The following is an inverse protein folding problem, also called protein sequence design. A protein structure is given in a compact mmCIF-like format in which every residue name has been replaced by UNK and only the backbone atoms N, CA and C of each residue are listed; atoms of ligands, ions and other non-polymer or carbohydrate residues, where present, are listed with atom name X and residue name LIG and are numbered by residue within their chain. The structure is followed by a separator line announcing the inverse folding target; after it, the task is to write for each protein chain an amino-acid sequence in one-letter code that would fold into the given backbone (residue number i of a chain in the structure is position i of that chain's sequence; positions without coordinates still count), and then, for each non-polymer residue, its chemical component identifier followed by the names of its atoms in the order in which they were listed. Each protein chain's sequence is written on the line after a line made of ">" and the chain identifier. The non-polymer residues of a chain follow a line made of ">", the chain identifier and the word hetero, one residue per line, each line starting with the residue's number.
data_IF_743753061340
#
_entry.id   IF_743753061340
#
_cell.length_a   1.000
_cell.length_b   1.000
_cell.length_c   1.000
_cell.angle_alpha   90.00
_cell.angle_beta   90.00
_cell.angle_gamma   90.00
#
_symmetry.space_group_name_H-M   'P 1'
#
loop_
_entity.id
_entity.type
_entity.pdbx_description
1 polymer ?
#
# COMPACT_ATOMS: atom_id res chain seq x y z
N UNK A 1 -25.42 -1.31 17.75
CA UNK A 1 -24.56 -0.49 16.73
C UNK A 1 -23.28 -0.49 16.59
N UNK A 2 -22.64 -0.12 17.60
CA UNK A 2 -21.01 0.01 17.96
C UNK A 2 -20.22 -1.81 17.41
N UNK A 3 -20.83 -2.90 17.82
CA UNK A 3 -20.57 -3.94 18.06
C UNK A 3 -20.36 -4.59 16.46
N UNK A 4 -21.41 -4.08 15.54
CA UNK A 4 -21.93 -4.23 14.08
C UNK A 4 -20.50 -3.90 13.27
N UNK A 5 -20.34 -2.25 13.50
CA UNK A 5 -19.35 -1.35 13.28
C UNK A 5 -17.90 -2.14 13.48
N UNK A 6 -17.62 -2.64 14.74
CA UNK A 6 -16.31 -3.09 14.97
C UNK A 6 -15.85 -4.66 14.47
N UNK A 7 -16.81 -5.16 14.32
CA UNK A 7 -16.74 -6.57 13.40
C UNK A 7 -16.61 -6.26 12.19
N UNK A 8 -17.69 -4.91 11.83
CA UNK A 8 -17.25 -4.56 10.01
C UNK A 8 -15.50 -4.54 9.67
N UNK A 9 -15.63 -3.72 10.71
CA UNK A 9 -13.71 -2.59 10.64
C UNK A 9 -12.59 -4.25 11.20
N UNK A 10 -13.03 -5.35 11.99
CA UNK A 10 -12.07 -6.01 11.72
C UNK A 10 -12.06 -7.04 11.24
N UNK A 11 -13.10 -6.91 10.84
CA UNK A 11 -13.10 -8.05 9.14
C UNK A 11 -12.53 -7.34 7.70
N UNK A 12 -12.71 -5.93 7.78
CA UNK A 12 -12.24 -5.46 6.76
C UNK A 12 -10.92 -5.13 6.66
N UNK A 13 -10.43 -4.56 7.89
CA UNK A 13 -8.38 -4.80 8.45
C UNK A 13 -7.77 -6.39 7.92
N UNK A 14 -8.74 -7.74 8.30
CA UNK A 14 -7.91 -8.74 8.56
C UNK A 14 -7.57 -9.14 6.81
N UNK A 15 -8.52 -8.44 6.06
CA UNK A 15 -8.35 -8.90 4.51
C UNK A 15 -7.07 -8.06 4.27
N UNK A 16 -7.12 -6.64 4.47
CA UNK A 16 -6.11 -5.31 4.13
C UNK A 16 -4.78 -6.03 4.34
N UNK A 17 -4.37 -6.73 5.84
CA UNK A 17 -3.18 -7.01 6.17
C UNK A 17 -2.94 -8.60 5.54
N UNK A 18 -3.89 -9.04 5.09
CA UNK A 18 -3.65 -10.55 4.21
C UNK A 18 -2.99 -10.24 2.88
N UNK A 19 -3.86 -8.63 2.49
CA UNK A 19 -3.04 -8.49 1.31
C UNK A 19 -1.75 -8.57 0.50
N UNK A 20 -1.28 -8.30 2.11
CA UNK A 20 0.28 -7.68 2.23
C UNK A 20 1.17 -9.45 2.05
N UNK A 21 0.74 -10.08 2.71
CA UNK A 21 1.00 -11.73 2.75
C UNK A 21 1.01 -12.10 1.51
N UNK A 22 -0.39 -12.10 0.90
CA UNK A 22 -0.60 -12.68 -0.17
C UNK A 22 0.34 -12.15 -1.54
N UNK A 23 0.53 -10.61 -1.58
CA UNK A 23 1.39 -10.07 -2.47
C UNK A 23 2.94 -10.33 -2.50
N UNK A 24 3.75 -10.63 -1.01
CA UNK A 24 4.89 -11.05 -0.80
C UNK A 24 5.08 -12.48 -1.01
N UNK A 25 3.76 -13.00 -1.27
CA UNK A 25 3.52 -15.09 -1.35
C UNK A 25 4.02 -15.06 -2.91
N UNK A 26 3.34 -14.02 -3.28
CA UNK A 26 3.32 -14.13 -4.90
C UNK A 26 4.66 -13.64 -5.45
N UNK A 27 4.93 -12.59 -5.16
CA UNK A 27 6.47 -12.23 -5.42
C UNK A 27 7.32 -12.86 -5.44
N UNK A 28 7.63 -13.65 -4.12
CA UNK A 28 8.73 -15.34 -3.23
C UNK A 28 8.74 -15.75 -4.85
N UNK A 29 7.04 -16.53 -5.34
CA UNK A 29 7.33 -17.68 -6.29
C UNK A 29 7.67 -17.31 -7.20
N UNK A 30 7.82 -15.78 -8.07
CA UNK A 30 8.00 -15.54 -9.28
C UNK A 30 9.59 -15.11 -9.15
N UNK A 31 10.31 -14.56 -7.95
CA UNK A 31 11.40 -14.04 -8.37
C UNK A 31 12.40 -15.16 -7.87
N UNK A 32 12.31 -16.28 -7.15
CA UNK A 32 13.21 -17.29 -6.21
C UNK A 32 14.40 -17.54 -7.24
N UNK A 33 15.64 -17.63 -6.83
CA UNK A 33 16.57 -17.82 -7.71
C UNK A 33 16.41 -19.63 -7.82
N UNK A 34 17.05 -20.17 -8.90
CA UNK A 34 17.05 -22.16 -9.39
C UNK A 34 17.94 -22.03 -7.93
N UNK A 35 18.73 -21.65 -7.82
CA UNK A 35 20.29 -22.08 -6.83
C UNK A 35 20.10 -20.58 -5.71
N UNK A 36 20.47 -21.05 -4.85
CA UNK A 36 20.46 -20.04 -3.36
C UNK A 36 22.07 -20.24 -3.46
N UNK A 37 22.65 -18.63 -3.81
CA UNK A 37 24.02 -18.17 -4.13
C UNK A 37 24.70 -18.28 -2.35
N UNK A 38 25.60 -19.27 -2.60
CA UNK A 38 26.20 -19.08 -0.80
C UNK A 38 26.89 -17.77 -0.89
N UNK A 39 26.42 -16.74 0.01
CA UNK A 39 26.69 -14.99 0.34
C UNK A 39 27.74 -15.76 1.62
N UNK A 40 28.89 -15.12 1.07
CA UNK A 40 29.89 -15.44 1.95
C UNK A 40 29.91 -14.36 2.43
N UNK A 41 29.79 -13.75 4.07
CA UNK A 41 28.90 -13.16 5.41
C UNK A 41 30.47 -12.62 5.45
N UNK A 42 30.95 -11.76 4.79
CA UNK A 42 32.50 -11.06 4.82
C UNK A 42 32.18 -9.73 5.29
N UNK A 43 31.19 -8.99 4.70
CA UNK A 43 31.10 -7.62 5.33
C UNK A 43 30.01 -6.96 5.50
N UNK A 44 29.02 -7.38 6.33
CA UNK A 44 27.57 -7.05 6.63
C UNK A 44 27.16 -6.08 7.71
N UNK A 45 27.68 -4.48 7.10
CA UNK A 45 27.12 -3.52 8.22
C UNK A 45 25.82 -3.78 7.73
N UNK A 46 24.99 -3.45 8.75
CA UNK A 46 23.49 -3.34 8.67
C UNK A 46 23.01 -2.25 9.87
N UNK A 47 21.81 -1.66 9.95
CA UNK A 47 21.11 -1.13 10.69
C UNK A 47 21.86 0.32 11.04
N UNK A 48 22.23 0.82 11.98
CA UNK A 48 22.21 2.42 11.90
C UNK A 48 23.72 2.57 11.43
N UNK A 49 24.76 1.30 11.17
CA UNK A 49 26.09 1.53 10.52
C UNK A 49 26.48 1.14 9.27
N UNK A 50 25.02 1.60 7.96
CA UNK A 50 24.83 1.07 7.33
C UNK A 50 25.65 2.17 5.69
N UNK A 51 26.93 1.73 5.17
CA UNK A 51 27.23 2.74 4.56
C UNK A 51 26.85 2.16 2.75
N UNK A 52 26.21 3.12 2.08
CA UNK A 52 25.64 3.33 0.85
C UNK A 52 27.11 2.58 -0.19
N UNK A 53 28.44 3.11 0.26
CA UNK A 53 29.28 2.71 -0.61
C UNK A 53 30.73 2.39 0.10
N UNK A 54 30.40 1.35 1.19
CA UNK A 54 31.30 0.80 1.68
C UNK A 54 32.79 -0.02 0.52
N UNK A 55 33.12 0.73 -0.21
CA UNK A 55 34.59 1.00 -0.98
C UNK A 55 33.51 0.26 -2.21
N UNK A 56 33.52 1.44 -3.81
CA UNK A 56 33.48 1.04 -4.59
C UNK A 56 33.34 0.29 -5.59
N UNK A 57 33.56 -0.96 -4.99
CA UNK A 57 34.21 -2.29 -5.86
C UNK A 57 33.04 -3.27 -5.36
N UNK A 58 32.02 -3.21 -4.63
CA UNK A 58 31.17 -4.36 -3.89
C UNK A 58 30.09 -4.43 -5.01
N UNK A 59 30.45 -5.37 -6.35
CA UNK A 59 28.90 -5.23 -6.92
C UNK A 59 28.50 -6.19 -6.17
N UNK A 60 27.29 -5.66 -5.30
CA UNK A 60 25.65 -6.37 -4.86
C UNK A 60 25.32 -7.42 -6.41
N UNK A 61 25.24 -8.47 -6.38
CA UNK A 61 24.66 -9.24 -7.67
C UNK A 61 23.22 -9.03 -7.45
N UNK A 62 22.52 -8.86 -6.19
CA UNK A 62 21.26 -8.46 -6.02
C UNK A 62 20.64 -7.44 -6.57
N UNK A 63 21.37 -6.20 -6.68
CA UNK A 63 21.39 -4.62 -7.77
C UNK A 63 21.45 -5.54 -9.40
N UNK A 64 21.44 -6.20 -10.09
CA UNK A 64 21.21 -7.16 -11.03
C UNK A 64 19.88 -6.95 -11.17
N UNK A 65 19.03 -6.13 -12.30
CA UNK A 65 17.86 -6.38 -12.38
C UNK A 65 17.37 -7.50 -12.82
N UNK A 66 16.12 -8.41 -12.05
CA UNK A 66 15.82 -9.67 -12.15
C UNK A 66 15.15 -9.96 -14.01
N UNK A 67 15.90 -10.79 -13.99
CA UNK A 67 15.26 -11.05 -16.10
C UNK A 67 13.84 -10.55 -16.27
N UNK A 68 13.92 -9.85 -17.54
CA UNK A 68 12.66 -9.20 -18.21
C UNK A 68 11.39 -10.48 -17.73
N UNK A 69 11.74 -11.14 -18.31
CA UNK A 69 10.84 -12.93 -18.09
C UNK A 69 10.13 -12.91 -16.94
N UNK A 70 10.18 -12.49 -15.93
CA UNK A 70 10.08 -12.38 -14.14
C UNK A 70 9.63 -11.32 -13.93
N UNK A 71 10.03 -10.02 -14.85
CA UNK A 71 9.02 -8.77 -14.36
C UNK A 71 7.48 -8.77 -14.88
N UNK A 72 7.68 -9.45 -16.15
CA UNK A 72 6.39 -9.03 -17.09
C UNK A 72 5.84 -10.69 -16.38
N UNK A 73 5.75 -11.75 -15.86
CA UNK A 73 5.11 -12.50 -15.05
C UNK A 73 4.69 -11.70 -14.10
N UNK A 74 4.96 -11.11 -12.96
CA UNK A 74 4.80 -10.41 -11.77
C UNK A 74 3.98 -9.70 -12.01
N UNK A 75 4.13 -8.65 -13.76
CA UNK A 75 3.38 -7.47 -13.29
C UNK A 75 1.89 -8.29 -13.88
N UNK A 76 1.94 -9.14 -14.58
CA UNK A 76 0.85 -9.86 -15.54
C UNK A 76 -0.48 -10.52 -14.40
N UNK A 77 0.46 -11.33 -13.30
CA UNK A 77 -0.39 -11.25 -12.00
C UNK A 77 -1.12 -10.80 -11.33
N UNK A 78 -0.51 -9.45 -11.14
CA UNK A 78 -0.88 -8.45 -10.36
C UNK A 78 -2.46 -7.80 -11.32
N UNK A 79 -1.90 -7.60 -12.35
CA UNK A 79 -3.11 -7.43 -13.19
C UNK A 79 -4.30 -8.26 -13.58
N UNK A 80 -3.91 -9.30 -13.69
CA UNK A 80 -5.16 -10.32 -13.35
C UNK A 80 -5.74 -10.25 -12.26
N UNK A 81 -5.03 -10.10 -11.05
CA UNK A 81 -6.03 -10.22 -10.05
C UNK A 81 -6.65 -8.90 -10.15
N UNK A 82 -5.94 -7.93 -10.10
CA UNK A 82 -6.67 -6.77 -10.55
C UNK A 82 -8.19 -6.83 -10.97
N UNK A 83 -8.56 -6.92 -12.36
CA UNK A 83 -9.64 -7.44 -13.31
C UNK A 83 -10.51 -8.30 -12.29
N UNK A 84 -9.81 -9.28 -11.92
CA UNK A 84 -10.95 -10.16 -10.99
C UNK A 84 -11.47 -9.50 -9.89
N UNK A 85 -10.83 -8.89 -9.01
CA UNK A 85 -11.02 -7.92 -7.91
C UNK A 85 -12.21 -7.29 -8.63
N UNK A 86 -12.27 -6.46 -9.72
CA UNK A 86 -13.06 -5.45 -10.61
C UNK A 86 -14.19 -5.89 -10.53
N UNK A 87 -14.49 -6.91 -11.09
CA UNK A 87 -15.37 -8.02 -11.90
C UNK A 87 -16.09 -8.36 -10.19
N UNK A 88 -15.43 -8.90 -9.57
CA UNK A 88 -16.52 -9.32 -8.08
C UNK A 88 -16.74 -8.35 -7.55
N UNK A 89 -16.45 -6.80 -7.20
CA UNK A 89 -17.11 -5.88 -7.00
C UNK A 89 -18.17 -5.18 -7.72
N UNK A 90 -17.70 -5.59 -9.20
CA UNK A 90 -19.15 -5.20 -10.11
C UNK A 90 -19.97 -5.97 -10.29
N UNK A 91 -20.21 -7.05 -9.85
CA UNK A 91 -21.15 -8.37 -9.27
C UNK A 91 -21.69 -8.40 -7.57
N UNK A 92 -21.11 -8.42 -6.87
CA UNK A 92 -21.63 -8.23 -5.54
C UNK A 92 -21.62 -6.79 -4.84
N UNK A 93 -21.14 -5.97 -5.49
CA UNK A 93 -21.16 -4.69 -4.69
C UNK A 93 -22.36 -3.86 -5.25
N UNK A 94 -23.68 -3.64 -4.54
CA UNK A 94 -25.19 -3.52 -4.91
C UNK A 94 -24.97 -2.37 -5.65
N UNK A 95 -25.47 -1.99 -6.59
CA UNK A 95 -25.02 -0.41 -7.29
C UNK A 95 -25.69 0.92 -6.12
N UNK A 96 -24.84 1.53 -5.75
CA UNK A 96 -24.86 2.66 -5.18
C UNK A 96 -25.43 3.76 -5.84
N UNK A 97 -26.56 3.08 -7.19
CA UNK A 97 -26.74 4.17 -8.18
C UNK A 97 -27.50 5.66 -7.39
N UNK A 98 -28.18 5.56 -6.31
CA UNK A 98 -29.15 6.86 -5.81
C UNK A 98 -28.17 7.72 -5.21
N UNK A 99 -26.74 7.32 -4.81
CA UNK A 99 -25.36 8.10 -4.48
C UNK A 99 -25.00 9.07 -5.36
N UNK A 100 -24.75 7.83 -6.42
CA UNK A 100 -23.93 8.38 -7.78
C UNK A 100 -24.45 9.31 -8.97
N UNK A 101 -26.20 9.03 -8.68
CA UNK A 101 -26.97 9.93 -9.67
C UNK A 101 -26.98 11.38 -9.06
N UNK A 102 -26.79 11.47 -7.75
CA UNK A 102 -26.67 12.77 -6.40
C UNK A 102 -25.67 13.47 -7.19
N UNK A 103 -24.44 12.97 -6.97
CA UNK A 103 -23.06 13.50 -7.70
C UNK A 103 -23.19 13.41 -8.77
N UNK A 104 -23.40 13.14 -9.59
CA UNK A 104 -23.30 13.23 -11.86
C UNK A 104 -23.86 14.93 -11.52
N UNK A 105 -24.91 14.63 -10.91
CA UNK A 105 -26.20 15.89 -11.07
C UNK A 105 -25.26 17.11 -10.09
N UNK A 106 -24.80 16.63 -9.38
CA UNK A 106 -23.55 18.23 -8.45
C UNK A 106 -22.75 18.76 -9.01
N UNK A 107 -21.53 17.61 -9.97
CA UNK A 107 -20.74 17.73 -11.00
C UNK A 107 -20.72 18.98 -11.94
N UNK A 108 -21.33 18.92 -12.29
CA UNK A 108 -22.08 19.95 -13.07
C UNK A 108 -21.89 21.70 -12.30
N UNK A 109 -21.75 21.88 -11.34
CA UNK A 109 -21.90 22.69 -10.48
C UNK A 109 -20.71 22.88 -9.79
N UNK A 110 -19.81 21.73 -9.48
CA UNK A 110 -18.58 21.46 -8.22
C UNK A 110 -17.70 22.22 -7.87
N UNK A 111 -17.04 22.67 -9.05
CA UNK A 111 -15.55 23.32 -8.62
C UNK A 111 -15.55 24.16 -7.23
N UNK A 112 -16.68 24.70 -6.75
CA UNK A 112 -16.96 25.97 -5.75
C UNK A 112 -17.61 25.55 -4.68
N UNK A 113 -18.22 23.85 -4.64
CA UNK A 113 -18.80 22.80 -3.22
C UNK A 113 -17.64 22.13 -3.19
N UNK A 114 -16.85 21.79 -4.28
CA UNK A 114 -15.61 20.76 -3.77
C UNK A 114 -14.92 21.91 -2.61
N UNK A 115 -14.89 22.81 -2.70
CA UNK A 115 -13.64 23.83 -2.34
C UNK A 115 -14.54 24.16 -0.83
N UNK A 116 -15.75 24.30 -0.95
CA UNK A 116 -16.31 24.72 0.11
C UNK A 116 -16.71 23.64 1.03
N UNK A 117 -16.94 22.47 0.73
CA UNK A 117 -16.28 20.47 1.68
C UNK A 117 -15.23 20.51 1.99
N UNK A 118 -14.02 21.16 0.48
CA UNK A 118 -12.43 20.66 1.47
C UNK A 118 -13.00 21.52 3.04
N UNK A 119 -13.00 22.56 2.79
CA UNK A 119 -13.11 23.97 3.65
C UNK A 119 -13.77 24.11 4.92
N UNK A 120 -15.13 22.97 4.29
CA UNK A 120 -16.14 22.68 5.54
C UNK A 120 -15.54 21.08 6.58
N UNK A 121 -14.61 20.63 5.76
CA UNK A 121 -13.97 19.66 6.30
C UNK A 121 -12.67 19.73 7.20
N UNK A 122 -11.97 20.29 6.45
CA UNK A 122 -10.80 21.10 7.49
C UNK A 122 -11.35 22.45 8.05
N UNK A 123 -12.71 22.95 8.77
CA UNK A 123 -13.16 23.84 9.95
C UNK A 123 -13.67 22.88 10.73
N UNK A 124 -13.90 21.64 10.13
CA UNK A 124 -14.52 20.87 10.86
C UNK A 124 -13.00 20.14 11.45
N UNK A 125 -12.18 19.63 11.08
CA UNK A 125 -10.82 19.20 11.54
C UNK A 125 -10.17 20.01 12.64
N UNK A 126 -10.60 21.11 12.94
CA UNK A 126 -10.24 22.47 13.37
C UNK A 126 -11.11 22.36 14.53
N UNK A 127 -12.12 21.40 14.76
CA UNK A 127 -12.96 21.22 16.49
C UNK A 127 -11.86 20.45 17.46
N UNK A 128 -12.08 21.30 18.99
CA UNK A 128 -10.78 20.69 19.43
C UNK A 128 -10.69 19.61 19.57
N UNK A 129 -11.77 18.19 20.09
CA UNK A 129 -12.27 17.06 19.75
C UNK A 129 -11.10 16.63 18.64
N UNK A 130 -10.91 16.92 17.65
CA UNK A 130 -10.53 16.29 16.35
C UNK A 130 -9.16 16.27 16.43
N UNK A 131 -8.56 17.88 17.02
CA UNK A 131 -7.32 18.00 16.72
C UNK A 131 -6.61 17.03 17.44
N UNK A 132 -6.43 16.21 18.23
CA UNK A 132 -5.51 15.19 19.05
C UNK A 132 -5.47 14.02 18.16
N UNK A 133 -6.68 13.64 17.42
CA UNK A 133 -6.92 12.63 15.97
C UNK A 133 -5.54 13.14 15.30
N UNK A 134 -5.93 14.23 14.70
CA UNK A 134 -4.49 14.46 13.85
C UNK A 134 -3.03 14.07 13.79
N UNK A 135 -2.83 14.23 15.17
CA UNK A 135 -1.06 13.61 15.12
C UNK A 135 -1.12 12.34 15.51
N UNK A 136 -2.14 11.71 15.64
CA UNK A 136 -2.03 10.01 16.13
C UNK A 136 -2.45 9.53 14.59
N UNK A 137 -3.21 10.00 13.49
CA UNK A 137 -3.53 9.76 12.43
C UNK A 137 -2.19 9.77 11.70
N UNK A 138 -1.16 10.95 11.51
CA UNK A 138 0.04 11.03 10.90
C UNK A 138 1.11 10.65 11.57
N UNK A 139 1.20 9.68 12.82
CA UNK A 139 2.45 9.00 13.61
C UNK A 139 1.74 7.35 12.77
N UNK A 140 0.46 7.16 12.84
CA UNK A 140 0.08 5.82 11.92
C UNK A 140 0.16 6.24 10.62
N UNK A 141 0.17 6.91 9.46
CA UNK A 141 0.76 7.16 8.71
C UNK A 141 2.16 6.89 8.42
N UNK A 142 2.74 7.25 9.14
CA UNK A 142 4.61 7.60 9.37
C UNK A 142 4.72 6.07 9.45
N UNK A 143 3.76 5.23 10.59
CA UNK A 143 4.72 3.61 10.81
C UNK A 143 3.99 2.83 9.93
N UNK A 144 2.98 3.42 8.67
CA UNK A 144 2.87 2.30 8.17
C UNK A 144 3.89 2.99 6.63
N UNK A 145 4.00 3.87 6.58
CA UNK A 145 5.29 4.22 5.26
C UNK A 145 6.60 3.82 5.82
N UNK A 146 6.97 3.61 7.23
CA UNK A 146 8.34 3.03 7.38
C UNK A 146 7.91 1.11 7.44
N UNK A 147 6.90 0.40 7.54
CA UNK A 147 6.79 -0.31 7.36
C UNK A 147 6.83 -1.13 5.98
N UNK A 148 5.85 -0.14 5.62
CA UNK A 148 6.20 -0.59 3.64
C UNK A 148 7.19 -0.23 2.92
N UNK A 149 7.71 0.51 3.75
CA UNK A 149 9.43 1.67 2.94
C UNK A 149 10.37 1.02 3.91
N UNK A 150 10.22 -0.08 2.91
CA UNK A 150 11.87 -0.90 3.41
C UNK A 150 12.77 0.22 3.23
N UNK A 151 13.45 -0.03 4.60
CA UNK A 151 14.28 0.88 4.94
C UNK A 151 15.57 1.13 3.46
N UNK A 152 15.88 1.27 2.48
CA UNK A 152 16.32 0.92 1.66
C UNK A 152 17.40 0.43 1.75
N UNK A 153 17.35 -0.65 1.80
CA UNK A 153 19.23 -1.32 1.95
C UNK A 153 18.93 -3.28 1.52
N UNK A 154 19.27 -3.16 0.09
CA UNK A 154 19.33 -3.93 -0.84
C UNK A 154 20.12 -5.37 -0.50
N UNK A 155 20.00 -6.59 0.27
CA UNK A 155 20.53 -7.39 0.54
C UNK A 155 21.28 -8.09 -0.98
#
# INVERSE_FOLDING_TARGET
>A
METILARFFGLMSFFLENTQIWGNLVSYYILRPAMIPLVNHTNTTCGIDFVKDADGNGSNPNLQPPSDDKRYLLVSMYVLSAIIAATLMGLFLDKLENDVKSEREREEKNCKAILWRLLGAAKQATLPDQILLLPITILCGLELAFYTGEITEVS
#
